data_IF_856413657072
#
_entry.id   IF_856413657072
#
_cell.length_a   1.000
_cell.length_b   1.000
_cell.length_c   1.000
_cell.angle_alpha   90.00
_cell.angle_beta   90.00
_cell.angle_gamma   90.00
#
_symmetry.space_group_name_H-M   'P 1'
#
loop_
_entity.id
_entity.type
_entity.pdbx_description
1 polymer ?
#
# COMPACT_ATOMS: atom_id res chain seq x y z
N UNK A 1 71.92 -31.55 -3.96
CA UNK A 1 70.58 -32.73 -3.35
C UNK A 1 70.10 -32.60 -2.27
N UNK A 2 69.43 -31.16 -2.48
CA UNK A 2 69.10 -30.65 -1.14
C UNK A 2 67.31 -31.08 -0.64
N UNK A 3 67.44 -31.58 1.05
CA UNK A 3 67.02 -32.26 1.60
C UNK A 3 65.81 -31.75 2.59
N UNK A 4 64.70 -31.30 1.59
CA UNK A 4 63.75 -30.39 1.71
C UNK A 4 63.03 -31.26 3.01
N UNK A 5 63.01 -30.62 4.48
CA UNK A 5 62.55 -31.32 6.21
C UNK A 5 61.21 -31.55 5.98
N UNK A 6 60.90 -32.84 6.02
CA UNK A 6 59.46 -33.58 6.20
C UNK A 6 58.53 -32.35 6.80
N UNK A 7 58.93 -31.75 7.59
CA UNK A 7 57.84 -30.44 8.69
C UNK A 7 57.74 -29.77 7.43
N UNK A 8 57.82 -29.28 6.49
CA UNK A 8 57.68 -28.43 5.81
C UNK A 8 56.41 -28.91 5.03
N UNK A 9 56.38 -30.19 4.15
CA UNK A 9 55.33 -30.57 3.74
C UNK A 9 54.08 -30.88 4.71
N UNK A 10 54.23 -31.25 5.84
CA UNK A 10 53.28 -31.48 6.97
C UNK A 10 52.19 -29.68 7.14
N UNK A 11 53.10 -28.70 7.26
CA UNK A 11 52.57 -27.62 7.39
C UNK A 11 51.74 -27.03 6.14
N UNK A 12 52.39 -27.14 5.03
CA UNK A 12 51.25 -26.59 3.83
C UNK A 12 50.41 -27.98 3.07
N UNK A 13 50.80 -29.08 3.61
CA UNK A 13 48.98 -29.84 3.01
C UNK A 13 48.37 -29.37 4.72
N UNK A 14 48.53 -28.94 6.05
CA UNK A 14 47.34 -28.13 7.26
C UNK A 14 47.01 -27.28 6.30
N UNK A 15 48.09 -26.49 5.53
CA UNK A 15 47.30 -25.42 5.20
C UNK A 15 46.43 -25.34 3.66
N UNK A 16 46.21 -26.03 3.66
CA UNK A 16 45.76 -26.95 1.99
C UNK A 16 43.93 -27.32 2.65
N UNK A 17 43.81 -27.77 3.98
CA UNK A 17 42.42 -28.00 4.10
C UNK A 17 41.95 -26.81 4.82
N UNK A 18 42.32 -25.88 5.17
CA UNK A 18 41.42 -25.07 5.64
C UNK A 18 40.75 -24.37 4.20
N UNK A 19 40.78 -24.52 2.80
CA UNK A 19 40.50 -23.74 2.12
C UNK A 19 39.12 -24.19 1.60
N UNK A 20 38.70 -25.30 1.97
CA UNK A 20 37.27 -25.82 1.60
C UNK A 20 36.39 -25.66 2.14
N UNK A 21 36.52 -24.73 3.70
CA UNK A 21 35.05 -23.94 3.65
C UNK A 21 34.36 -22.87 2.94
N UNK A 22 34.30 -23.19 1.55
CA UNK A 22 33.44 -22.44 0.51
C UNK A 22 31.90 -22.48 1.39
N UNK A 23 31.73 -21.24 1.74
CA UNK A 23 30.33 -20.53 2.46
C UNK A 23 29.38 -21.00 1.02
N UNK A 24 28.85 -21.94 0.74
CA UNK A 24 27.52 -22.17 0.04
C UNK A 24 26.63 -21.32 0.11
N UNK A 25 26.87 -20.33 0.18
CA UNK A 25 25.89 -18.85 0.15
C UNK A 25 24.32 -19.31 -1.02
N UNK A 26 23.21 -20.45 -0.28
CA UNK A 26 22.30 -20.79 -1.39
C UNK A 26 22.10 -19.53 -1.50
N UNK A 27 22.15 -18.71 -2.93
CA UNK A 27 21.31 -18.06 -3.87
C UNK A 27 19.67 -18.64 -3.21
N UNK A 28 19.12 -18.08 -3.00
CA UNK A 28 17.90 -18.31 -2.68
C UNK A 28 17.06 -17.86 -4.05
N UNK A 29 16.49 -18.81 -4.96
CA UNK A 29 16.05 -18.45 -6.17
C UNK A 29 14.73 -18.11 -5.44
N UNK A 30 14.40 -16.93 -6.04
CA UNK A 30 13.27 -16.25 -5.61
C UNK A 30 12.38 -17.15 -6.39
N UNK A 31 11.74 -17.93 -5.99
CA UNK A 31 10.35 -18.94 -6.77
C UNK A 31 8.81 -18.17 -6.75
N UNK A 32 8.50 -18.04 -8.18
CA UNK A 32 7.56 -17.76 -9.06
C UNK A 32 6.03 -18.35 -7.63
N UNK A 33 6.41 -19.23 -7.04
CA UNK A 33 5.45 -20.03 -6.38
C UNK A 33 5.67 -19.88 -4.93
N UNK A 34 4.75 -20.30 -3.82
CA UNK A 34 4.74 -20.26 -2.33
C UNK A 34 5.24 -21.57 -2.50
N UNK A 35 6.55 -21.31 -1.64
CA UNK A 35 7.35 -22.51 -0.77
C UNK A 35 6.38 -22.85 0.46
N UNK A 36 6.00 -23.74 0.86
CA UNK A 36 5.61 -24.27 1.99
C UNK A 36 6.94 -24.63 3.45
N UNK A 37 8.01 -24.64 3.04
CA UNK A 37 8.99 -24.56 3.33
C UNK A 37 9.50 -23.06 4.58
N UNK A 38 8.62 -22.23 3.72
CA UNK A 38 8.58 -20.62 4.38
C UNK A 38 7.59 -20.72 5.37
N UNK A 39 8.47 -20.20 7.04
CA UNK A 39 7.66 -19.55 7.87
C UNK A 39 6.43 -18.51 8.06
N UNK A 40 5.78 -18.44 8.86
CA UNK A 40 4.97 -17.12 8.42
C UNK A 40 5.34 -16.17 9.30
N UNK A 41 6.54 -15.81 10.21
CA UNK A 41 7.42 -15.03 10.39
C UNK A 41 8.68 -14.59 9.48
N UNK A 42 9.04 -15.14 8.64
CA UNK A 42 9.54 -14.85 7.06
C UNK A 42 8.49 -14.50 6.16
N UNK A 43 7.68 -14.76 5.97
CA UNK A 43 6.94 -14.03 5.34
C UNK A 43 6.41 -12.29 5.58
N UNK A 44 6.33 -12.35 7.03
CA UNK A 44 5.61 -11.09 7.55
C UNK A 44 6.77 -10.11 7.77
N UNK A 45 8.22 -10.84 7.86
CA UNK A 45 9.43 -10.04 7.57
C UNK A 45 9.76 -9.43 6.44
N UNK A 46 9.70 -10.64 5.37
CA UNK A 46 10.01 -9.81 3.95
C UNK A 46 9.01 -9.10 3.17
N UNK A 47 7.89 -9.24 3.74
CA UNK A 47 6.68 -8.51 3.03
C UNK A 47 6.51 -6.91 4.10
N UNK A 48 6.94 -7.17 4.70
CA UNK A 48 7.41 -5.65 5.92
C UNK A 48 8.42 -4.62 5.25
N UNK A 49 9.00 -5.73 4.94
CA UNK A 49 10.90 -4.69 4.17
C UNK A 49 9.78 -4.60 2.65
N UNK A 50 9.52 -4.98 1.81
CA UNK A 50 9.01 -4.81 0.66
C UNK A 50 7.67 -3.64 0.89
N UNK A 51 7.11 -3.02 1.82
CA UNK A 51 6.27 -1.92 2.45
C UNK A 51 7.05 -0.99 1.24
N UNK A 52 6.23 -0.04 0.99
CA UNK A 52 6.45 1.23 0.15
C UNK A 52 6.51 2.30 1.14
N UNK A 53 7.66 3.09 1.10
CA UNK A 53 8.00 4.14 1.88
C UNK A 53 8.53 5.44 1.35
N UNK A 54 7.99 6.52 1.93
CA UNK A 54 8.65 7.38 0.66
C UNK A 54 8.55 8.76 1.84
N UNK A 55 9.52 10.05 1.78
CA UNK A 55 9.36 11.22 2.93
C UNK A 55 7.95 12.11 1.93
N UNK A 56 8.18 12.64 0.59
CA UNK A 56 7.34 13.44 -0.11
C UNK A 56 7.39 12.53 -1.34
N UNK A 57 5.55 12.59 -2.26
CA UNK A 57 5.06 11.71 -3.00
C UNK A 57 4.34 12.90 -3.98
N UNK A 58 4.76 13.04 -5.70
CA UNK A 58 3.76 14.47 -6.01
C UNK A 58 3.55 13.24 -7.17
N UNK A 59 2.38 12.81 -7.79
CA UNK A 59 2.12 12.14 -8.94
C UNK A 59 0.87 12.87 -9.20
N UNK A 60 0.43 11.99 -10.59
CA UNK A 60 -1.04 11.89 -11.44
C UNK A 60 -1.50 10.67 -11.76
N UNK A 61 -2.64 11.10 -11.77
CA UNK A 61 -3.50 9.65 -11.28
C UNK A 61 -4.51 10.07 -12.32
N UNK A 62 -5.20 8.72 -12.90
CA UNK A 62 -6.20 8.75 -13.72
C UNK A 62 -7.32 7.84 -12.99
N UNK A 63 -8.37 8.10 -12.26
CA UNK A 63 -9.49 7.67 -11.69
C UNK A 63 -10.36 7.59 -12.74
N UNK A 64 -10.99 5.92 -12.57
CA UNK A 64 -12.21 5.48 -13.15
C UNK A 64 -13.28 5.26 -12.34
N UNK A 65 -14.01 6.52 -12.20
CA UNK A 65 -15.59 5.66 -10.84
C UNK A 65 -16.56 5.08 -11.61
N UNK A 66 -16.77 3.95 -11.38
CA UNK A 66 -18.24 2.97 -11.83
C UNK A 66 -19.10 2.86 -10.49
N UNK A 67 -20.27 3.06 -10.48
CA UNK A 67 -21.22 2.89 -9.39
C UNK A 67 -21.79 1.89 -9.89
N UNK A 68 -22.27 0.94 -10.87
CA UNK A 68 -22.80 0.21 -11.99
C UNK A 68 -23.86 0.81 -12.77
N UNK A 69 -24.64 2.39 -12.56
CA UNK A 69 -24.91 2.42 -13.53
C UNK A 69 -24.21 3.65 -14.46
N UNK A 70 -23.14 4.44 -14.09
CA UNK A 70 -22.61 5.04 -14.68
C UNK A 70 -20.83 5.05 -14.48
N UNK A 71 -19.92 5.47 -15.52
CA UNK A 71 -18.63 5.09 -15.42
C UNK A 71 -18.24 7.02 -15.84
N UNK A 72 -17.47 7.45 -14.62
CA UNK A 72 -17.26 8.87 -14.80
C UNK A 72 -15.66 8.30 -14.98
N UNK A 73 -14.28 9.21 -15.12
CA UNK A 73 -13.20 9.80 -15.40
C UNK A 73 -12.78 10.90 -15.22
N UNK A 74 -11.65 11.06 -14.23
CA UNK A 74 -11.34 12.17 -13.52
C UNK A 74 -9.87 12.19 -13.38
N UNK A 75 -9.10 13.33 -13.58
CA UNK A 75 -7.99 13.58 -13.33
C UNK A 75 -7.43 13.75 -12.03
N UNK A 76 -6.77 13.54 -11.70
CA UNK A 76 -6.26 13.34 -10.38
C UNK A 76 -4.80 13.97 -9.95
N UNK A 77 -4.13 15.24 -9.00
CA UNK A 77 -3.16 15.52 -8.81
C UNK A 77 -2.90 15.10 -7.39
N UNK A 78 -2.12 14.29 -6.93
CA UNK A 78 -1.93 13.86 -5.90
C UNK A 78 -0.48 14.43 -5.09
N UNK A 79 -0.71 14.87 -3.62
CA UNK A 79 0.58 14.89 -3.14
C UNK A 79 0.66 14.30 -1.64
N UNK A 80 1.53 13.63 -0.98
CA UNK A 80 1.31 13.21 -0.11
C UNK A 80 2.87 13.71 0.40
N UNK A 81 2.53 13.64 2.29
CA UNK A 81 3.72 13.52 3.31
C UNK A 81 3.42 12.00 3.82
N UNK A 82 4.59 11.58 4.09
CA UNK A 82 4.21 10.00 4.25
C UNK A 82 3.73 10.61 5.86
N UNK A 83 2.68 9.09 5.98
CA UNK A 83 1.68 9.44 7.83
C UNK A 83 1.20 10.97 8.10
N UNK A 84 1.17 11.48 7.66
CA UNK A 84 0.87 12.84 7.67
C UNK A 84 -0.14 13.78 6.66
N UNK A 85 0.37 13.76 5.87
CA UNK A 85 -0.86 14.33 4.79
C UNK A 85 -1.23 13.60 3.47
N UNK A 86 -2.82 13.68 3.09
CA UNK A 86 -2.90 13.80 1.96
C UNK A 86 -3.31 14.70 0.79
N UNK A 87 -3.13 15.31 0.08
CA UNK A 87 -4.07 16.22 -0.76
C UNK A 87 -4.24 15.35 -2.17
N UNK A 88 -5.14 16.07 -2.73
CA UNK A 88 -5.87 15.79 -4.00
C UNK A 88 -7.07 16.78 -4.62
N UNK A 89 -6.46 17.45 -5.38
CA UNK A 89 -6.90 17.69 -6.96
C UNK A 89 -7.71 17.06 -7.93
N UNK A 90 -9.16 17.07 -7.95
CA UNK A 90 -9.77 16.39 -9.09
C UNK A 90 -9.85 17.40 -10.49
N UNK A 91 -9.59 17.24 -11.29
CA UNK A 91 -9.73 18.40 -12.54
C UNK A 91 -10.48 16.88 -13.37
N UNK A 92 -11.24 17.44 -14.20
CA UNK A 92 -11.74 17.24 -15.51
C UNK A 92 -11.33 17.89 -16.74
N UNK A 93 -12.10 19.04 -16.81
CA UNK A 93 -11.30 20.46 -18.06
C UNK A 93 -10.67 21.46 -17.26
N UNK A 94 -11.39 21.61 -15.82
CA UNK A 94 -11.03 22.66 -14.87
C UNK A 94 -11.44 21.75 -13.59
N UNK A 95 -10.01 22.41 -12.33
CA UNK A 95 -10.33 22.11 -10.87
C UNK A 95 -12.01 21.63 -10.56
N UNK A 96 -12.56 21.11 -10.09
CA UNK A 96 -14.07 20.46 -9.41
C UNK A 96 -13.68 20.31 -8.49
N UNK A 97 -12.59 19.80 -7.76
CA UNK A 97 -12.37 19.05 -6.40
C UNK A 97 -11.21 19.46 -5.67
N UNK A 98 -11.02 19.75 -4.26
CA UNK A 98 -10.07 19.41 -3.73
C UNK A 98 -10.13 18.36 -2.52
N UNK A 99 -8.95 17.62 -2.08
CA UNK A 99 -9.01 17.52 -0.75
C UNK A 99 -8.08 17.30 0.21
N UNK A 100 -8.21 17.51 1.62
CA UNK A 100 -6.89 17.52 2.27
C UNK A 100 -6.90 16.67 3.45
N UNK A 101 -6.22 16.12 3.71
CA UNK A 101 -6.44 15.04 4.88
C UNK A 101 -5.08 14.98 5.76
N UNK A 102 -5.68 15.53 7.04
CA UNK A 102 -4.40 15.37 7.93
C UNK A 102 -5.35 13.94 8.64
N UNK A 103 -3.94 13.68 9.94
CA UNK A 103 -4.52 12.53 10.63
C UNK A 103 -5.62 13.16 11.77
N UNK A 104 -5.84 14.45 11.69
CA UNK A 104 -7.02 14.97 12.68
C UNK A 104 -7.88 15.86 12.05
N UNK A 105 -8.08 15.71 10.84
CA UNK A 105 -8.83 16.84 10.02
C UNK A 105 -8.74 16.45 8.53
N UNK A 106 -10.34 16.84 7.33
CA UNK A 106 -10.54 16.27 6.37
C UNK A 106 -11.20 18.01 6.09
N UNK A 107 -10.50 18.56 5.32
CA UNK A 107 -11.21 19.62 4.20
C UNK A 107 -11.10 19.16 3.11
N UNK A 108 -12.65 19.40 2.56
CA UNK A 108 -12.67 18.89 1.29
C UNK A 108 -13.58 20.14 0.47
N UNK A 109 -13.86 20.44 -0.80
CA UNK A 109 -14.59 21.28 -1.84
C UNK A 109 -14.85 20.99 -2.72
N UNK A 110 -16.23 20.93 -3.32
CA UNK A 110 -16.68 20.89 -4.63
C UNK A 110 -17.03 22.04 -5.07
N UNK A 111 -16.93 22.14 -6.50
CA UNK A 111 -17.60 23.30 -7.28
C UNK A 111 -19.04 23.17 -7.77
N UNK A 112 -19.80 22.14 -8.13
CA UNK A 112 -20.30 21.82 -8.36
C UNK A 112 -21.98 22.05 -7.70
N UNK A 113 -22.29 22.03 -6.60
CA UNK A 113 -22.74 22.39 -5.24
C UNK A 113 -22.35 23.10 -4.79
N UNK A 114 -21.50 23.57 -4.58
CA UNK A 114 -20.47 25.14 -4.23
C UNK A 114 -20.77 24.36 -2.90
N UNK A 115 -20.18 23.31 -1.99
CA UNK A 115 -20.26 22.84 -0.51
C UNK A 115 -19.01 22.61 -0.37
N UNK A 116 -18.46 22.87 1.03
CA UNK A 116 -17.14 22.18 1.98
C UNK A 116 -17.30 21.62 2.77
N UNK A 117 -16.96 20.50 3.08
CA UNK A 117 -16.09 20.10 4.63
C UNK A 117 -14.86 20.44 4.95
N UNK A 118 -15.25 21.07 6.34
CA UNK A 118 -14.22 21.16 7.73
C UNK A 118 -14.14 20.77 8.81
N UNK A 119 -14.05 19.32 8.81
CA UNK A 119 -14.32 18.63 10.17
C UNK A 119 -12.94 17.83 10.46
N UNK A 120 -13.40 17.57 11.77
CA UNK A 120 -12.52 16.24 12.42
C UNK A 120 -12.76 14.88 12.23
N UNK A 121 -11.57 14.31 11.90
CA UNK A 121 -12.31 13.12 11.24
C UNK A 121 -12.22 12.31 12.37
N UNK A 122 -12.03 12.02 13.99
CA UNK A 122 -11.89 11.65 14.84
C UNK A 122 -13.25 10.25 15.40
N UNK A 123 -14.01 11.02 14.76
CA UNK A 123 -15.73 10.17 15.22
C UNK A 123 -15.70 8.78 14.47
N UNK A 124 -15.71 9.12 13.02
CA UNK A 124 -15.21 8.07 12.31
C UNK A 124 -14.32 7.03 12.33
N UNK A 125 -13.37 7.85 12.39
CA UNK A 125 -12.12 6.96 12.45
C UNK A 125 -12.01 6.14 13.97
N UNK A 126 -12.63 6.46 15.00
CA UNK A 126 -12.47 5.99 16.11
C UNK A 126 -13.91 4.82 16.02
N UNK A 127 -14.61 4.84 15.30
CA UNK A 127 -16.25 3.41 14.91
C UNK A 127 -15.23 2.67 14.61
N UNK A 128 -14.44 2.45 12.98
CA UNK A 128 -14.02 1.95 12.45
C UNK A 128 -12.61 1.04 13.59
N UNK A 129 -11.71 1.85 14.75
CA UNK A 129 -10.77 1.42 14.97
C UNK A 129 -9.77 1.92 14.57
N UNK A 130 -9.65 3.43 14.00
CA UNK A 130 -8.59 3.83 13.16
C UNK A 130 -7.87 4.93 13.58
N UNK A 131 -6.43 4.20 13.70
CA UNK A 131 -5.90 6.04 14.66
C UNK A 131 -5.03 6.67 13.89
N UNK A 132 -4.54 6.37 12.47
CA UNK A 132 -3.99 6.94 11.58
C UNK A 132 -4.55 7.13 10.42
N UNK A 133 -5.69 7.82 10.11
CA UNK A 133 -6.51 7.77 8.67
C UNK A 133 -5.25 8.20 7.65
N UNK A 134 -4.13 8.83 7.42
CA UNK A 134 -3.09 9.27 6.54
C UNK A 134 -2.36 7.94 6.12
N UNK A 135 -2.38 7.32 7.02
CA UNK A 135 -1.30 6.16 6.87
C UNK A 135 -2.63 5.11 6.38
N UNK A 136 -4.02 4.80 7.00
CA UNK A 136 -4.49 4.04 6.23
C UNK A 136 -4.51 4.36 4.73
N UNK A 137 -4.81 5.47 4.42
CA UNK A 137 -4.97 6.13 2.62
C UNK A 137 -3.31 5.57 1.89
N UNK A 138 -2.30 6.14 2.67
CA UNK A 138 -1.77 6.06 2.09
C UNK A 138 -1.05 4.38 1.56
N UNK A 139 -1.60 3.64 2.38
CA UNK A 139 -1.63 1.96 2.42
C UNK A 139 -2.50 1.65 1.19
N UNK A 140 -3.99 1.71 1.00
CA UNK A 140 -4.46 1.37 0.24
C UNK A 140 -4.38 2.46 -0.62
N UNK A 141 -3.64 3.43 -1.25
CA UNK A 141 -3.54 3.92 -2.74
C UNK A 141 -2.09 3.28 -3.38
N UNK A 142 -1.19 2.62 -2.52
CA UNK A 142 0.46 2.36 -2.51
C UNK A 142 0.52 1.09 -2.35
N UNK A 143 -0.17 0.02 -2.23
CA UNK A 143 0.20 -1.09 -2.22
C UNK A 143 0.80 -1.78 -0.58
N UNK A 144 0.59 -1.12 0.38
CA UNK A 144 1.01 -1.60 1.39
C UNK A 144 -0.32 -2.22 2.32
N UNK A 145 -0.20 -2.99 3.23
CA UNK A 145 -1.33 -3.39 4.12
C UNK A 145 -2.16 -2.50 5.02
N UNK A 146 -3.11 -2.71 4.72
CA UNK A 146 -4.20 -1.77 5.70
C UNK A 146 -3.50 -1.90 6.84
N UNK A 147 -3.56 -3.70 7.42
CA UNK A 147 -3.58 -3.72 8.69
C UNK A 147 -1.84 -3.72 9.12
N UNK A 148 -1.07 -3.09 9.92
CA UNK A 148 -0.07 -3.43 10.57
C UNK A 148 0.47 -4.82 10.50
N UNK A 149 1.10 -5.62 9.68
CA UNK A 149 1.65 -6.73 9.36
C UNK A 149 2.63 -7.23 10.11
N UNK A 150 2.96 -6.47 11.40
CA UNK A 150 4.17 -6.47 12.27
C UNK A 150 3.00 -6.75 13.52
N UNK A 151 1.80 -6.10 13.54
CA UNK A 151 1.39 -6.03 14.94
C UNK A 151 -0.03 -7.19 14.96
N UNK A 152 -0.38 -7.75 13.76
CA UNK A 152 -1.45 -8.10 14.05
C UNK A 152 -1.36 -9.68 14.82
N UNK A 153 -2.29 -10.24 14.32
CA UNK A 153 -2.43 -11.53 14.50
C UNK A 153 -2.79 -12.38 12.93
N UNK A 154 -1.82 -12.76 12.37
CA UNK A 154 -2.12 -13.60 11.41
C UNK A 154 -1.83 -14.99 11.21
N UNK A 155 -2.43 -15.34 10.40
CA UNK A 155 -2.34 -17.19 9.91
C UNK A 155 -2.30 -17.34 8.34
N UNK A 156 -1.61 -18.47 8.16
CA UNK A 156 -1.44 -18.71 6.83
C UNK A 156 -2.12 -19.58 6.17
N UNK A 157 -2.89 -19.26 5.13
CA UNK A 157 -4.11 -20.04 4.55
C UNK A 157 -3.14 -20.54 3.17
N UNK A 158 -3.45 -22.11 3.35
CA UNK A 158 -2.57 -22.61 2.06
C UNK A 158 -3.06 -21.83 0.34
N UNK A 159 -2.57 -21.96 -0.56
CA UNK A 159 -2.55 -21.21 -1.98
C UNK A 159 -1.51 -21.44 -2.74
N UNK A 160 -2.11 -22.03 -3.78
CA UNK A 160 -1.04 -22.34 -5.03
C UNK A 160 0.25 -21.68 -5.59
N UNK A 161 -0.62 -19.99 -5.70
CA UNK A 161 0.15 -18.82 -6.04
C UNK A 161 0.27 -18.16 -4.98
N UNK A 162 0.32 -17.83 -3.82
CA UNK A 162 0.37 -16.56 -3.22
C UNK A 162 0.68 -17.03 -2.12
N UNK A 163 1.60 -16.49 -1.11
CA UNK A 163 1.54 -16.76 0.39
C UNK A 163 0.32 -15.65 0.57
N UNK A 164 -0.70 -16.62 1.40
CA UNK A 164 -2.19 -16.08 1.79
C UNK A 164 -1.76 -15.68 3.35
N UNK A 165 -2.09 -14.57 3.91
CA UNK A 165 -2.41 -14.34 4.78
C UNK A 165 -3.57 -13.76 5.48
N UNK A 166 -4.14 -14.46 6.43
CA UNK A 166 -5.24 -14.00 7.17
C UNK A 166 -5.52 -13.12 8.73
N UNK A 167 -6.68 -12.45 8.56
CA UNK A 167 -6.34 -11.75 10.18
C UNK A 167 -8.00 -11.60 10.44
N UNK A 168 -8.61 -12.34 11.38
CA UNK A 168 -9.79 -12.20 11.93
C UNK A 168 -9.98 -11.11 13.54
N UNK A 169 -9.44 -10.61 13.47
CA UNK A 169 -9.28 -9.78 14.92
C UNK A 169 -9.57 -8.19 14.39
N UNK A 170 -10.83 -7.69 14.97
CA UNK A 170 -11.36 -6.45 14.67
C UNK A 170 -11.67 -6.46 12.79
N UNK A 171 -11.05 -5.36 12.31
CA UNK A 171 -11.43 -5.53 10.51
C UNK A 171 -10.48 -6.80 10.38
N UNK A 172 -11.36 -7.62 9.82
CA UNK A 172 -10.84 -9.08 9.34
C UNK A 172 -10.26 -8.52 8.04
N UNK A 173 -9.35 -8.90 7.48
CA UNK A 173 -8.23 -8.83 6.63
C UNK A 173 -7.78 -10.15 5.81
N UNK A 174 -7.59 -10.11 4.37
CA UNK A 174 -6.48 -11.19 4.10
C UNK A 174 -5.89 -10.59 2.94
N UNK A 175 -4.73 -10.97 3.07
CA UNK A 175 -3.37 -10.44 2.09
C UNK A 175 -3.26 -11.65 1.32
N UNK A 176 -3.02 -11.45 -0.04
CA UNK A 176 -2.88 -12.42 -1.08
C UNK A 176 -0.60 -11.55 -1.36
N UNK A 177 -0.17 -12.21 -0.96
CA UNK A 177 1.46 -11.43 -1.18
C UNK A 177 2.04 -12.33 -1.79
N UNK A 178 2.59 -11.51 -2.97
CA UNK A 178 3.29 -12.11 -4.12
C UNK A 178 5.05 -13.07 -3.65
N UNK A 179 4.77 -14.25 -4.29
CA UNK A 179 6.04 -15.28 -3.59
C UNK A 179 7.13 -14.56 -3.74
N UNK A 180 7.81 -14.16 -4.92
CA UNK A 180 8.88 -13.25 -5.42
C UNK A 180 9.39 -12.17 -5.19
N UNK A 181 8.37 -11.06 -4.92
CA UNK A 181 8.54 -9.84 -4.32
C UNK A 181 7.92 -9.30 -3.10
N UNK A 182 7.36 -10.36 -2.57
CA UNK A 182 6.50 -9.81 -0.88
C UNK A 182 6.25 -8.45 -1.33
N UNK A 183 5.89 -8.37 -2.06
CA UNK A 183 4.43 -6.96 -2.71
C UNK A 183 2.71 -7.91 -2.52
N UNK A 184 2.15 -6.93 -2.20
CA UNK A 184 0.50 -7.48 -2.23
C UNK A 184 0.08 -7.01 -3.50
N UNK A 185 -0.02 -8.38 -4.27
CA UNK A 185 -1.12 -8.43 -5.61
C UNK A 185 -2.97 -8.05 -4.58
N UNK A 186 -3.13 -8.66 -3.71
CA UNK A 186 -4.74 -8.09 -3.54
C UNK A 186 -4.58 -8.13 -2.17
N UNK A 187 -5.38 -6.90 -1.32
CA UNK A 187 -6.09 -7.14 -0.55
C UNK A 187 -7.33 -7.61 -0.10
N UNK A 188 -7.75 -8.45 0.63
CA UNK A 188 -9.70 -7.82 1.11
C UNK A 188 -9.69 -7.96 2.39
N UNK A 189 -10.56 -6.60 2.32
CA UNK A 189 -11.07 -6.05 4.03
C UNK A 189 -12.69 -6.75 3.98
N UNK A 190 -13.15 -7.33 5.09
CA UNK A 190 -13.98 -7.50 5.60
C UNK A 190 -14.55 -6.74 6.46
N UNK A 191 -16.05 -6.12 6.86
CA UNK A 191 -16.40 -5.10 7.81
C UNK A 191 -17.99 -5.43 8.20
N UNK A 192 -17.70 -6.44 9.44
CA UNK A 192 -18.79 -6.50 9.42
C UNK A 192 -20.11 -5.91 9.92
N UNK A 193 -19.94 -4.86 10.52
CA UNK A 193 -20.34 -3.98 11.14
C UNK A 193 -21.10 -3.35 10.09
N UNK A 194 -20.82 -3.19 8.70
CA UNK A 194 -21.24 -2.30 7.71
C UNK A 194 -21.78 -3.96 6.74
N UNK A 195 -21.40 -5.12 7.04
CA UNK A 195 -21.76 -6.09 6.06
C UNK A 195 -21.25 -5.29 4.47
N UNK A 196 -19.94 -5.45 4.61
CA UNK A 196 -19.18 -4.41 3.38
C UNK A 196 -18.04 -5.63 3.11
N UNK A 197 -17.91 -5.49 1.84
CA UNK A 197 -16.50 -6.30 1.74
C UNK A 197 -15.78 -5.24 0.89
N UNK A 198 -14.21 -4.47 0.79
CA UNK A 198 -13.89 -3.90 0.32
C UNK A 198 -12.30 -4.89 -0.81
N UNK A 199 -12.10 -5.13 -1.64
CA UNK A 199 -11.36 -5.98 -2.62
C UNK A 199 -10.31 -4.87 -2.98
N UNK A 200 -9.26 -4.81 -2.81
CA UNK A 200 -8.54 -4.25 -3.62
C UNK A 200 -7.49 -4.69 -4.37
N UNK A 201 -6.70 -4.53 -5.30
CA UNK A 201 -5.62 -5.45 -7.13
C UNK A 201 -4.92 -4.30 -6.96
N UNK A 202 -3.89 -4.83 -6.77
CA UNK A 202 -2.53 -4.21 -7.40
C UNK A 202 -1.70 -4.95 -8.44
N UNK A 203 -1.77 -4.35 -9.35
CA UNK A 203 -0.79 -4.79 -10.33
C UNK A 203 -0.14 -3.80 -11.51
N UNK A 204 1.07 -4.11 -12.01
CA UNK A 204 1.83 -3.65 -13.00
C UNK A 204 2.96 -2.66 -12.24
N UNK A 205 3.50 -3.19 -11.19
CA UNK A 205 4.31 -2.73 -10.57
C UNK A 205 5.40 -1.81 -10.83
N UNK A 206 6.13 -0.82 -11.18
CA UNK A 206 7.08 0.20 -11.86
C UNK A 206 8.18 0.14 -10.15
N UNK A 207 9.16 0.09 -11.27
CA UNK A 207 10.73 0.40 -9.87
C UNK A 207 10.85 2.35 -10.18
N UNK A 208 10.60 2.59 -9.81
CA UNK A 208 10.81 4.10 -9.55
C UNK A 208 11.92 5.27 -7.87
N UNK A 209 12.68 5.32 -8.49
CA UNK A 209 13.80 5.69 -7.59
C UNK A 209 14.07 4.44 -6.52
N UNK A 210 14.49 3.25 -6.84
CA UNK A 210 14.24 1.61 -6.09
C UNK A 210 12.60 1.29 -5.53
N UNK A 211 11.92 2.09 -5.47
CA UNK A 211 10.73 1.95 -4.65
C UNK A 211 9.93 1.54 -6.28
N UNK A 212 9.36 0.28 -5.34
CA UNK A 212 8.53 -0.77 -5.99
C UNK A 212 7.15 -0.32 -5.88
N UNK A 213 6.48 1.10 -6.81
CA UNK A 213 4.80 1.48 -6.83
C UNK A 213 4.03 0.58 -7.87
N UNK A 214 2.69 0.11 -7.34
CA UNK A 214 1.33 -0.53 -8.29
C UNK A 214 1.52 0.66 -9.09
N UNK A 215 1.05 0.26 -10.41
CA UNK A 215 0.94 1.26 -11.60
C UNK A 215 -0.33 1.86 -11.59
N UNK A 216 -1.31 0.41 -11.24
CA UNK A 216 -2.34 0.52 -10.97
C UNK A 216 -2.88 -0.60 -10.08
N UNK A 217 -4.50 0.34 -9.64
CA UNK A 217 -5.16 0.05 -8.37
C UNK A 217 -6.34 -0.22 -9.09
N UNK A 218 -7.05 -1.43 -8.51
CA UNK A 218 -8.13 -1.65 -8.08
C UNK A 218 -9.57 -1.81 -7.36
N UNK A 219 -10.06 -0.87 -6.79
CA UNK A 219 -11.00 -0.92 -5.66
C UNK A 219 -12.36 -0.98 -6.02
N UNK A 220 -12.97 -2.46 -5.01
CA UNK A 220 -14.29 -2.82 -5.63
C UNK A 220 -15.07 -2.75 -4.25
N UNK A 221 -15.48 -2.00 -3.92
CA UNK A 221 -16.73 -1.79 -2.82
C UNK A 221 -17.90 -3.05 -3.22
N UNK A 222 -18.28 -3.58 -2.02
CA UNK A 222 -19.41 -4.23 -2.62
C UNK A 222 -20.37 -4.29 -0.80
N UNK A 223 -21.66 -4.07 -1.00
CA UNK A 223 -22.54 -4.06 0.13
C UNK A 223 -23.74 -4.74 -0.34
N UNK A 224 -24.20 -5.56 -0.32
CA UNK A 224 -25.50 -6.10 -0.90
C UNK A 224 -25.70 -6.16 -2.17
N UNK A 225 -26.68 -5.36 -3.13
CA UNK A 225 -26.50 -5.27 -4.29
C UNK A 225 -25.49 -4.28 -4.83
N UNK A 226 -25.49 -3.34 -4.19
CA UNK A 226 -24.52 -2.50 -4.91
C UNK A 226 -23.04 -2.60 -5.05
N UNK A 227 -22.44 -2.66 -5.61
CA UNK A 227 -21.01 -2.68 -6.27
C UNK A 227 -20.34 -1.27 -7.18
N UNK A 228 -19.20 -1.08 -6.10
CA UNK A 228 -18.47 0.89 -6.74
C UNK A 228 -17.50 0.27 -7.28
N UNK A 229 -16.80 0.43 -8.13
CA UNK A 229 -15.56 0.17 -8.64
C UNK A 229 -14.61 1.44 -8.84
N UNK A 230 -13.04 1.20 -8.19
CA UNK A 230 -12.42 2.42 -8.60
C UNK A 230 -11.06 2.00 -9.30
N UNK A 231 -10.84 2.45 -10.53
CA UNK A 231 -9.56 1.93 -10.75
C UNK A 231 -8.96 3.19 -11.08
N UNK A 232 -7.50 2.96 -10.40
CA UNK A 232 -6.47 4.07 -10.28
C UNK A 232 -5.21 3.78 -11.50
N UNK A 233 -4.78 4.60 -11.72
CA UNK A 233 -3.34 4.62 -13.13
C UNK A 233 -2.84 5.37 -12.61
N UNK A 234 -1.73 5.28 -12.10
CA UNK A 234 -0.67 6.60 -11.76
C UNK A 234 0.47 6.66 -13.04
N UNK A 235 0.72 7.39 -12.93
CA UNK A 235 1.57 8.30 -13.72
C UNK A 235 2.38 9.20 -13.08
N UNK A 236 3.51 10.25 -13.38
CA UNK A 236 4.28 11.15 -13.56
C UNK A 236 4.90 11.17 -11.53
N UNK A 237 5.39 10.10 -11.21
CA UNK A 237 5.90 10.00 -9.83
C UNK A 237 7.10 10.91 -9.59
N UNK A 238 7.42 11.92 -8.83
CA UNK A 238 7.77 12.79 -8.38
C UNK A 238 8.37 12.44 -6.97
N UNK A 239 9.59 12.93 -6.52
CA UNK A 239 9.80 12.70 -5.04
C UNK A 239 10.90 14.39 -4.48
N UNK A 240 9.67 15.26 -4.55
CA UNK A 240 10.30 16.93 -4.26
C UNK A 240 10.73 16.76 -3.16
N UNK A 241 11.85 17.31 -2.58
CA UNK A 241 12.18 18.11 -1.19
C UNK A 241 11.00 18.67 -0.35
N UNK A 242 10.60 19.53 -1.26
CA UNK A 242 9.65 20.65 -0.75
C UNK A 242 8.10 20.43 -1.59
N UNK A 243 6.99 19.99 -0.76
CA UNK A 243 5.65 20.16 -1.11
C UNK A 243 4.60 21.29 -0.57
N UNK A 244 3.73 21.86 -1.26
CA UNK A 244 2.99 22.58 -0.76
C UNK A 244 1.66 21.84 -1.32
N UNK A 245 0.70 22.20 -0.24
CA UNK A 245 -0.79 21.57 -0.38
C UNK A 245 -2.17 22.77 -0.64
N UNK A 246 -1.77 23.65 -1.56
CA UNK A 246 -2.78 24.43 -1.75
C UNK A 246 -4.27 24.42 -1.59
N UNK A 247 -4.89 25.07 -0.14
CA UNK A 247 -6.00 24.52 -0.10
C UNK A 247 -7.00 25.95 0.21
N UNK A 248 -7.58 26.57 -0.33
CA UNK A 248 -8.39 27.82 -0.29
C UNK A 248 -9.92 27.31 -0.52
N UNK A 249 -10.73 27.21 0.57
CA UNK A 249 -12.22 27.16 0.59
C UNK A 249 -12.58 28.83 -0.36
N UNK A 250 -13.77 28.51 -1.49
CA UNK A 250 -14.39 30.09 -1.37
C UNK A 250 -14.95 30.46 -0.59
N UNK A 251 -15.37 31.56 -0.40
CA UNK A 251 -16.27 32.36 0.70
C UNK A 251 -17.99 32.07 0.42
N UNK A 252 -18.34 32.02 -1.02
CA UNK A 252 -19.25 31.65 -1.59
C UNK A 252 -19.89 29.96 -0.80
N UNK A 253 -19.35 28.89 -0.12
CA UNK A 253 -19.77 27.03 -0.90
C UNK A 253 -20.35 27.53 0.93
N UNK A 254 -21.14 26.51 0.70
CA UNK A 254 -22.10 26.15 2.08
C UNK A 254 -21.45 24.70 2.92
N UNK A 255 -21.55 25.38 3.75
CA UNK A 255 -20.94 23.94 4.87
C UNK A 255 -21.54 22.91 5.17
N UNK A 256 -20.77 21.59 4.69
CA UNK A 256 -21.71 20.21 4.91
C UNK A 256 -20.80 19.76 6.07
N UNK A 257 -21.08 18.46 6.78
CA UNK A 257 -20.89 17.21 7.25
C UNK A 257 -20.83 16.66 6.46
N UNK A 258 -19.31 15.48 6.65
CA UNK A 258 -19.59 14.05 6.33
C UNK A 258 -20.32 13.34 6.06
N UNK A 259 -21.66 13.27 7.30
CA UNK A 259 -22.77 12.28 7.26
C UNK A 259 -23.52 12.78 6.17
N UNK A 260 -23.44 14.39 5.66
CA UNK A 260 -24.39 14.59 4.78
C UNK A 260 -24.44 14.41 3.40
N UNK A 261 -23.39 14.29 3.10
CA UNK A 261 -22.53 13.66 1.76
C UNK A 261 -22.95 11.76 1.71
N UNK A 262 -22.30 11.46 2.57
CA UNK A 262 -22.58 9.84 2.67
C UNK A 262 -23.72 8.89 2.51
N UNK A 263 -24.88 10.17 2.77
CA UNK A 263 -25.92 9.62 2.55
C UNK A 263 -26.59 9.90 1.43
#
# INVERSE_FOLDING_TARGET
MNNVSPKIGIIFSLLLLFVLEGCSTKKKILSDLPSNEIELSEILKNSRKAELKFDNLRNRVKVEFNNGRSTQTINLSLRALEDELLWMSATMIVPIAKILLSNERIFFYEKFQKTYINQEIDLIMKTLGIKKPVEVFHNVLFGNPILDIGKGSWERVENPNYYVLKSSRGIQSTLFINPRTYKLDQQRIFIPTLSSLITIDYSNYKIIEDKAFPNNVLISYIKGNQIIRIKLEYSQFDFPENLTFPMEIPTDYKIKTLDEILK
#
